data_IF_606484114130
#
_entry.id   IF_606484114130
#
_cell.length_a   1.000
_cell.length_b   1.000
_cell.length_c   1.000
_cell.angle_alpha   90.00
_cell.angle_beta   90.00
_cell.angle_gamma   90.00
#
_symmetry.space_group_name_H-M   'P 1'
#
loop_
_entity.id
_entity.type
_entity.pdbx_description
1 polymer ?
#
# COMPACT_ATOMS: atom_id res chain seq x y z
N UNK A 1 27.79 -3.45 23.52
CA UNK A 1 27.63 -2.48 21.65
C UNK A 1 25.97 -2.12 22.03
N UNK A 2 25.35 -1.03 22.56
CA UNK A 2 24.22 -0.35 22.18
C UNK A 2 24.33 0.56 21.35
N UNK A 3 23.77 0.16 19.68
CA UNK A 3 23.74 1.14 18.62
C UNK A 3 22.50 1.20 18.87
N UNK A 4 21.72 2.28 19.29
CA UNK A 4 20.18 2.71 19.01
C UNK A 4 20.42 3.96 18.32
N UNK A 5 20.23 4.00 17.48
CA UNK A 5 19.62 5.40 16.43
C UNK A 5 18.73 4.30 15.30
N UNK A 6 17.59 5.05 16.06
CA UNK A 6 16.23 4.26 14.92
C UNK A 6 16.32 5.41 14.10
N UNK A 7 17.25 5.09 12.90
CA UNK A 7 16.55 5.95 11.79
C UNK A 7 15.14 6.30 11.67
N UNK A 8 15.00 7.51 11.86
CA UNK A 8 13.29 7.94 11.03
C UNK A 8 12.77 8.73 10.16
N UNK A 9 12.98 7.19 9.20
CA UNK A 9 13.23 6.78 7.79
C UNK A 9 11.90 7.42 7.28
N UNK A 10 11.79 8.98 6.48
CA UNK A 10 11.17 9.79 5.73
C UNK A 10 10.26 8.54 5.17
N UNK A 11 8.54 7.97 5.79
CA UNK A 11 7.90 7.45 4.46
C UNK A 11 7.85 8.04 3.50
N UNK A 12 7.63 6.84 2.66
CA UNK A 12 7.54 7.63 1.30
C UNK A 12 5.69 7.63 1.02
N UNK A 13 5.21 7.67 0.12
CA UNK A 13 3.92 7.73 0.23
C UNK A 13 3.20 6.65 -0.21
N UNK A 14 3.94 5.93 -0.99
CA UNK A 14 4.16 4.51 -1.33
C UNK A 14 3.82 3.73 0.16
N UNK A 15 4.41 3.96 0.71
CA UNK A 15 5.37 2.92 2.39
C UNK A 15 4.07 3.51 3.12
N UNK A 16 3.52 4.65 3.33
CA UNK A 16 2.76 5.43 3.88
C UNK A 16 1.22 4.33 3.39
N UNK A 17 0.67 4.54 2.18
CA UNK A 17 -0.65 3.94 1.42
C UNK A 17 -0.35 2.13 1.76
N UNK A 18 0.95 1.18 1.92
CA UNK A 18 1.01 -0.18 1.76
C UNK A 18 0.47 0.01 3.90
N UNK A 19 1.09 0.99 4.37
CA UNK A 19 0.84 0.36 5.97
C UNK A 19 -0.62 1.06 6.43
N UNK A 20 -1.22 1.93 5.81
CA UNK A 20 -2.78 1.91 5.74
C UNK A 20 -3.86 1.55 5.06
N UNK A 21 -3.04 0.63 4.14
CA UNK A 21 -4.28 -0.44 3.81
C UNK A 21 -3.95 -1.52 4.51
N UNK A 22 -2.53 -2.27 4.84
CA UNK A 22 -2.33 -3.24 5.69
C UNK A 22 -3.35 -2.76 6.89
N UNK A 23 -3.25 -1.70 7.48
CA UNK A 23 -4.07 -1.59 9.17
C UNK A 23 -5.61 -1.71 8.49
N UNK A 24 -6.68 -1.32 7.45
CA UNK A 24 -7.75 -1.50 7.37
C UNK A 24 -8.28 -2.38 6.63
N UNK A 25 -6.99 -3.58 6.30
CA UNK A 25 -7.07 -4.84 5.46
C UNK A 25 -8.22 -5.71 6.24
N UNK A 26 -9.12 -5.60 7.48
CA UNK A 26 -9.91 -6.27 7.88
C UNK A 26 -11.26 -6.14 7.36
N UNK A 27 -11.52 -4.74 6.72
CA UNK A 27 -12.90 -4.35 6.14
C UNK A 27 -12.83 -3.89 5.17
N UNK A 28 -12.93 -4.60 3.69
CA UNK A 28 -12.88 -4.58 2.41
C UNK A 28 -13.63 -2.95 1.83
N UNK A 29 -14.42 -2.64 2.31
CA UNK A 29 -14.27 -1.53 1.79
C UNK A 29 -14.02 -0.24 2.37
N UNK A 30 -13.21 -0.33 3.34
CA UNK A 30 -12.75 0.98 3.56
C UNK A 30 -11.63 0.92 3.11
N UNK A 31 -10.55 -0.80 3.13
CA UNK A 31 -9.50 -0.91 2.00
C UNK A 31 -9.94 -0.55 0.43
N UNK A 32 -11.34 -0.57 -0.12
CA UNK A 32 -11.23 -0.05 -0.98
C UNK A 32 -11.06 1.57 -1.32
N UNK A 33 -11.90 1.71 -0.40
CA UNK A 33 -11.85 3.47 -0.65
C UNK A 33 -10.58 4.18 -0.28
N UNK A 34 -10.06 3.69 0.44
CA UNK A 34 -8.27 4.03 0.84
C UNK A 34 -6.97 3.72 -0.22
N UNK A 35 -7.88 2.48 -0.99
CA UNK A 35 -6.52 2.06 -2.02
C UNK A 35 -7.02 3.41 -3.13
N UNK A 36 -7.90 3.51 -3.68
CA UNK A 36 -8.55 4.24 -4.57
C UNK A 36 -7.73 6.03 -4.26
N UNK A 37 -8.41 6.40 -3.00
CA UNK A 37 -7.27 7.64 -2.43
C UNK A 37 -6.02 7.31 -2.90
N UNK A 38 -5.28 6.60 -2.21
CA UNK A 38 -3.91 6.44 -2.16
C UNK A 38 -3.51 6.41 -3.96
N UNK A 39 -3.98 5.68 -4.78
CA UNK A 39 -3.92 5.68 -6.08
C UNK A 39 -4.12 7.32 -6.60
N UNK A 40 -4.97 8.46 -6.19
CA UNK A 40 -5.06 9.68 -6.28
C UNK A 40 -4.03 10.45 -6.03
N UNK A 41 -3.02 9.86 -4.90
CA UNK A 41 -1.89 10.60 -4.49
C UNK A 41 -0.49 9.75 -5.15
N UNK A 42 -0.38 8.87 -5.12
CA UNK A 42 0.66 8.04 -6.16
C UNK A 42 0.87 8.21 -7.57
N UNK A 43 2.48 8.48 -8.10
CA UNK A 43 2.50 8.29 -9.40
C UNK A 43 2.46 7.22 -9.77
N UNK A 44 2.31 7.12 -11.40
CA UNK A 44 1.76 5.99 -12.12
C UNK A 44 2.82 4.73 -11.63
N UNK A 45 4.01 4.71 -11.66
CA UNK A 45 5.18 3.62 -11.06
C UNK A 45 4.23 3.40 -9.71
N UNK A 46 4.24 4.22 -8.48
CA UNK A 46 4.09 3.54 -7.30
C UNK A 46 2.52 2.88 -7.23
N UNK A 47 1.60 3.59 -8.25
CA UNK A 47 0.33 3.28 -8.01
C UNK A 47 0.54 1.78 -8.46
N UNK A 48 1.04 1.30 -9.79
CA UNK A 48 1.86 -0.22 -9.84
C UNK A 48 2.28 -1.17 -9.24
N UNK A 49 3.24 -0.20 -8.47
CA UNK A 49 3.84 -1.48 -7.01
C UNK A 49 2.17 -1.61 -6.19
N UNK A 50 1.90 -0.51 -5.70
CA UNK A 50 0.98 -0.73 -4.68
C UNK A 50 -0.35 -2.06 -5.11
N UNK A 51 -0.16 -1.68 -6.62
CA UNK A 51 -1.87 -2.92 -6.95
C UNK A 51 -0.81 -4.40 -6.82
N UNK A 52 0.37 -4.39 -7.09
CA UNK A 52 1.32 -5.39 -8.12
C UNK A 52 1.22 -6.16 -5.84
N UNK A 53 1.46 -5.43 -4.82
CA UNK A 53 1.60 -5.39 -3.60
C UNK A 53 0.20 -6.10 -3.06
N UNK A 54 -0.62 -5.47 -3.17
CA UNK A 54 -1.94 -5.97 -2.79
C UNK A 54 -2.47 -7.69 -3.54
N UNK A 55 -2.02 -7.45 -5.03
CA UNK A 55 -2.21 -8.95 -5.24
C UNK A 55 -1.38 -10.01 -4.60
N UNK A 56 0.09 -9.57 -4.56
CA UNK A 56 0.97 -10.61 -3.63
C UNK A 56 -0.08 -11.01 -2.50
N UNK A 57 -0.54 -10.34 -1.96
CA UNK A 57 -1.26 -10.19 -0.41
C UNK A 57 -2.36 -11.02 -0.59
N UNK A 58 -2.92 -11.61 -1.73
CA UNK A 58 -4.31 -12.23 -1.95
C UNK A 58 -5.41 -10.94 -1.81
N UNK A 59 -4.96 -10.05 -1.73
CA UNK A 59 -6.15 -9.04 -1.28
C UNK A 59 -7.16 -8.57 -2.60
N UNK A 60 -6.65 -8.81 -3.63
CA UNK A 60 -6.79 -8.16 -5.30
C UNK A 60 -7.39 -9.46 -5.77
N UNK A 61 -8.26 -9.54 -6.17
CA UNK A 61 -8.50 -10.46 -7.60
C UNK A 61 -8.31 -9.68 -9.06
N UNK A 62 -7.11 -9.10 -9.51
CA UNK A 62 -7.67 -8.62 -10.80
C UNK A 62 -7.51 -9.81 -12.11
N UNK A 63 -9.29 -9.69 -12.18
CA UNK A 63 -9.32 -10.39 -13.20
C UNK A 63 -8.79 -9.97 -14.37
N UNK A 64 -7.43 -9.62 -14.80
CA UNK A 64 -7.37 -8.94 -15.99
C UNK A 64 -6.82 -10.45 -16.89
N UNK A 65 -7.98 -11.11 -17.32
CA UNK A 65 -7.88 -11.93 -18.64
C UNK A 65 -8.66 -10.98 -19.57
N UNK A 66 -7.29 -10.36 -20.07
CA UNK A 66 -6.78 -9.53 -21.70
C UNK A 66 -5.39 -9.15 -21.77
#
# INVERSE_FOLDING_TARGET
>A
MKSTAKIKSTMTMLEYCKLLLNKISFNDELLKKEYQKGLKYLNPKDQEELKQWLLLKGKMVDNKND
#
